data_IF_838083112566
#
_entry.id   IF_838083112566
#
_cell.length_a   1.000
_cell.length_b   1.000
_cell.length_c   1.000
_cell.angle_alpha   90.00
_cell.angle_beta   90.00
_cell.angle_gamma   90.00
#
_symmetry.space_group_name_H-M   'P 1'
#
loop_
_entity.id
_entity.type
_entity.pdbx_description
1 polymer ?
#
# COMPACT_ATOMS: atom_id res chain seq x y z
N UNK A 1 9.42 -1.69 8.98
CA UNK A 1 10.12 -1.61 8.07
C UNK A 1 10.35 -3.82 7.40
N UNK A 2 10.82 -4.20 8.25
CA UNK A 2 11.33 -5.08 7.85
C UNK A 2 10.31 -6.44 8.30
N UNK A 3 9.24 -6.06 9.17
CA UNK A 3 8.00 -6.96 9.39
C UNK A 3 7.11 -6.87 8.06
N UNK A 4 6.87 -5.44 7.61
CA UNK A 4 6.44 -4.72 6.86
C UNK A 4 6.66 -5.85 5.19
N UNK A 5 7.91 -6.29 5.20
CA UNK A 5 8.73 -6.51 4.26
C UNK A 5 8.46 -8.14 3.99
N UNK A 6 8.33 -8.69 5.10
CA UNK A 6 8.43 -10.25 5.67
C UNK A 6 6.31 -10.70 5.04
N UNK A 7 5.75 -9.69 5.17
CA UNK A 7 4.29 -10.54 5.73
C UNK A 7 3.79 -9.54 3.61
N UNK A 8 4.39 -8.80 2.93
CA UNK A 8 4.16 -8.15 1.50
C UNK A 8 5.19 -8.86 0.92
N UNK A 9 6.28 -9.22 0.83
CA UNK A 9 7.05 -9.76 -0.19
C UNK A 9 7.47 -11.13 0.37
N UNK A 10 7.34 -11.56 1.34
CA UNK A 10 7.79 -12.86 1.65
C UNK A 10 9.19 -12.53 2.35
N UNK A 11 9.47 -13.64 3.38
CA UNK A 11 10.71 -13.85 4.11
C UNK A 11 11.75 -13.96 2.92
N UNK A 12 12.12 -14.31 1.60
CA UNK A 12 13.63 -14.66 0.82
C UNK A 12 13.51 -12.83 0.86
N UNK A 13 12.65 -12.25 -0.04
CA UNK A 13 13.38 -10.44 -0.37
C UNK A 13 12.89 -10.06 0.46
N UNK A 14 12.34 -10.34 2.35
CA UNK A 14 12.14 -9.33 2.99
C UNK A 14 13.79 -9.32 3.32
N UNK A 15 14.59 -10.96 3.40
CA UNK A 15 16.07 -10.75 4.29
C UNK A 15 17.12 -10.25 2.77
N UNK A 16 16.44 -10.55 1.39
CA UNK A 16 17.51 -10.04 0.71
C UNK A 16 17.59 -7.82 0.75
N UNK A 17 16.55 -7.75 0.74
CA UNK A 17 16.58 -5.89 1.20
C UNK A 17 16.90 -5.61 2.40
N UNK A 18 16.66 -6.18 3.45
CA UNK A 18 17.06 -6.00 4.60
C UNK A 18 18.93 -5.59 4.53
N UNK A 19 19.46 -7.09 3.75
CA UNK A 19 20.90 -6.85 3.73
C UNK A 19 21.34 -5.89 2.99
N UNK A 20 20.54 -5.86 1.87
CA UNK A 20 21.24 -4.39 1.10
C UNK A 20 20.99 -3.37 1.68
N UNK A 21 19.97 -3.01 2.43
CA UNK A 21 19.85 -1.81 3.39
C UNK A 21 20.60 -1.38 4.84
N UNK A 22 21.15 -2.77 4.94
CA UNK A 22 22.04 -2.67 5.89
C UNK A 22 23.51 -2.55 5.42
N UNK A 23 23.85 -2.94 3.79
CA UNK A 23 25.23 -2.79 3.73
C UNK A 23 25.33 -1.77 3.04
N UNK A 24 23.93 -0.55 2.21
CA UNK A 24 24.11 0.54 1.94
C UNK A 24 24.17 1.32 2.87
N UNK A 25 23.86 1.08 3.99
CA UNK A 25 23.94 1.80 5.05
C UNK A 25 25.62 1.82 5.62
N UNK A 26 25.69 0.50 6.38
CA UNK A 26 27.28 0.50 6.48
C UNK A 26 28.24 1.12 5.11
N UNK A 27 27.73 0.82 4.37
CA UNK A 27 28.57 1.66 3.02
C UNK A 27 28.23 2.63 2.81
N UNK A 28 27.49 3.88 3.78
CA UNK A 28 27.03 5.55 3.50
C UNK A 28 28.27 5.44 5.40
N UNK A 29 28.29 4.83 6.07
CA UNK A 29 28.61 5.20 7.65
C UNK A 29 30.10 4.57 7.77
N UNK A 30 30.61 4.07 6.91
CA UNK A 30 31.92 3.31 6.74
C UNK A 30 33.08 3.94 6.76
N UNK A 31 34.29 3.84 7.81
CA UNK A 31 35.63 4.97 7.63
C UNK A 31 36.13 5.29 6.49
N UNK A 32 36.01 6.15 5.91
CA UNK A 32 36.82 6.54 4.65
C UNK A 32 38.15 5.91 4.31
N UNK A 33 38.44 5.61 3.22
CA UNK A 33 39.65 5.16 2.90
C UNK A 33 40.63 6.18 3.00
N UNK A 34 42.34 5.46 2.78
CA UNK A 34 43.32 6.18 3.06
C UNK A 34 43.25 7.26 1.48
N UNK A 35 42.56 7.46 0.80
CA UNK A 35 42.99 8.24 -0.19
C UNK A 35 41.46 8.79 -0.21
N UNK A 36 40.21 8.68 0.47
CA UNK A 36 39.10 9.48 1.01
C UNK A 36 39.85 10.46 1.85
N UNK A 37 40.07 10.28 2.68
CA UNK A 37 41.23 10.97 4.02
C UNK A 37 42.36 11.74 3.37
N UNK A 38 42.88 11.42 2.78
CA UNK A 38 44.16 12.44 1.85
C UNK A 38 43.64 13.25 1.10
N UNK A 39 42.45 13.27 0.26
CA UNK A 39 41.24 14.39 -0.47
C UNK A 39 40.20 14.93 0.27
N UNK A 40 39.97 14.55 1.76
CA UNK A 40 38.88 15.26 1.96
C UNK A 40 37.63 14.59 1.70
N UNK A 41 37.00 13.93 2.55
CA UNK A 41 35.60 13.93 2.63
C UNK A 41 34.58 14.33 2.26
N UNK A 42 33.94 14.40 1.57
CA UNK A 42 32.46 15.13 1.10
C UNK A 42 31.76 15.38 2.04
N UNK A 43 31.46 16.92 1.94
CA UNK A 43 30.43 17.01 2.83
C UNK A 43 29.04 16.42 2.68
N UNK A 44 28.76 15.95 1.62
CA UNK A 44 27.04 15.51 1.78
C UNK A 44 27.27 14.31 2.18
N UNK A 45 28.53 13.56 2.37
CA UNK A 45 28.42 12.26 2.92
C UNK A 45 28.08 12.19 4.37
N UNK A 46 28.98 12.87 5.18
CA UNK A 46 28.48 13.10 6.45
C UNK A 46 27.19 13.81 6.98
N UNK A 47 26.51 14.48 5.88
CA UNK A 47 25.19 15.04 5.93
C UNK A 47 24.15 14.53 5.49
N UNK A 48 24.55 13.77 4.63
CA UNK A 48 23.63 12.12 4.16
C UNK A 48 23.76 10.80 5.49
N UNK A 49 24.67 10.62 5.95
CA UNK A 49 24.68 9.47 6.86
C UNK A 49 24.13 10.33 8.43
N UNK A 50 24.31 11.51 8.52
CA UNK A 50 23.04 11.89 9.56
C UNK A 50 21.87 11.98 9.17
N UNK A 51 21.32 12.01 8.15
CA UNK A 51 20.12 12.21 7.55
C UNK A 51 19.41 10.90 7.51
N UNK A 52 20.20 9.84 7.05
CA UNK A 52 19.74 8.79 6.55
C UNK A 52 19.69 7.97 7.92
N UNK A 53 20.25 7.41 9.07
CA UNK A 53 20.61 7.43 10.17
C UNK A 53 19.27 7.75 10.92
N UNK A 54 19.15 9.09 11.18
CA UNK A 54 18.25 9.68 11.86
C UNK A 54 16.87 9.13 11.48
N UNK A 55 16.85 9.44 10.23
CA UNK A 55 15.54 9.06 9.65
C UNK A 55 14.71 7.36 9.60
N UNK A 56 15.91 6.60 9.30
CA UNK A 56 15.59 5.46 9.80
C UNK A 56 15.82 5.11 11.30
N UNK A 57 16.41 5.91 12.53
CA UNK A 57 16.14 5.75 13.82
C UNK A 57 14.63 5.87 14.49
N UNK A 58 14.30 7.29 13.58
CA UNK A 58 12.74 7.67 14.03
C UNK A 58 11.88 6.59 13.12
N UNK A 59 12.44 6.02 12.33
CA UNK A 59 11.39 5.37 11.63
C UNK A 59 10.98 4.05 12.41
N UNK A 60 11.52 3.44 13.57
CA UNK A 60 11.63 2.93 14.49
C UNK A 60 10.59 3.03 15.84
N UNK A 61 10.75 4.23 15.92
CA UNK A 61 10.34 5.08 17.22
C UNK A 61 8.35 5.17 16.70
N UNK A 62 8.85 6.28 15.70
CA UNK A 62 7.72 6.85 15.89
C UNK A 62 6.65 6.67 14.58
N UNK A 63 7.39 7.01 13.33
CA UNK A 63 6.90 7.13 12.30
C UNK A 63 7.20 6.12 10.40
N UNK A 64 6.65 5.06 10.28
CA UNK A 64 7.14 3.99 9.75
C UNK A 64 7.63 4.62 8.45
N UNK A 65 8.83 4.37 7.95
CA UNK A 65 9.52 4.92 6.82
C UNK A 65 9.13 4.67 5.66
N UNK A 66 8.03 3.85 5.18
CA UNK A 66 6.90 3.66 4.15
C UNK A 66 6.14 4.64 3.23
N UNK A 67 6.21 5.83 4.63
CA UNK A 67 5.42 7.22 3.81
C UNK A 67 6.71 7.89 2.83
N UNK A 68 5.22 8.03 2.21
CA UNK A 68 6.20 8.81 0.89
C UNK A 68 7.06 9.55 1.50
N UNK A 69 6.88 10.71 1.34
CA UNK A 69 6.80 12.24 2.41
C UNK A 69 8.24 11.79 3.35
N UNK A 70 8.52 10.54 3.71
CA UNK A 70 9.76 10.69 4.41
C UNK A 70 10.37 9.41 3.50
N UNK A 71 9.98 8.21 2.90
CA UNK A 71 10.48 7.33 1.81
C UNK A 71 11.68 8.10 1.11
N UNK A 72 11.06 9.45 0.35
CA UNK A 72 11.73 9.61 -1.01
C UNK A 72 12.61 10.64 -0.81
N UNK A 73 12.42 11.47 0.85
CA UNK A 73 13.94 11.96 1.11
C UNK A 73 14.65 11.23 1.31
N UNK A 74 14.82 10.48 2.13
CA UNK A 74 15.52 9.39 2.81
C UNK A 74 16.06 8.80 1.66
N UNK A 75 15.56 8.00 0.86
CA UNK A 75 16.10 7.56 -0.38
C UNK A 75 17.07 8.31 -1.20
N UNK A 76 16.63 9.53 -1.29
CA UNK A 76 17.40 10.63 -2.00
C UNK A 76 18.76 11.29 -1.51
N UNK A 77 18.57 11.08 -0.14
CA UNK A 77 19.38 12.07 0.89
C UNK A 77 20.92 10.43 0.20
N UNK A 78 20.26 9.17 0.52
CA UNK A 78 21.08 8.38 0.76
C UNK A 78 21.82 7.72 -0.57
N UNK A 79 21.00 7.71 -1.70
CA UNK A 79 21.76 7.84 -3.38
C UNK A 79 22.28 8.81 -3.37
N UNK A 80 22.34 10.17 -2.71
CA UNK A 80 23.50 10.88 -3.08
C UNK A 80 24.30 11.11 -2.81
N UNK A 81 24.70 10.40 -1.34
CA UNK A 81 25.95 10.43 -0.41
C UNK A 81 26.56 9.20 -0.66
N UNK A 82 25.70 8.18 -0.98
CA UNK A 82 26.48 6.76 -1.89
C UNK A 82 27.03 7.20 -3.37
N UNK A 83 27.04 7.94 -3.71
CA UNK A 83 27.35 8.57 -5.43
C UNK A 83 28.64 9.65 -5.13
N UNK A 84 28.42 10.72 -3.86
CA UNK A 84 29.13 11.17 -3.36
C UNK A 84 30.94 10.28 -3.27
N UNK A 85 30.54 9.44 -2.31
CA UNK A 85 31.46 9.17 -2.08
C UNK A 85 32.12 8.25 -2.74
N UNK A 86 31.56 7.31 -3.89
CA UNK A 86 31.89 6.62 -5.03
C UNK A 86 32.66 7.51 -6.20
N UNK A 87 32.15 9.15 -6.19
CA UNK A 87 32.77 10.03 -6.84
C UNK A 87 34.25 10.44 -6.37
N UNK A 88 34.06 10.58 -5.06
CA UNK A 88 35.51 10.35 -4.23
C UNK A 88 36.97 9.78 -4.26
N UNK A 89 35.90 8.56 -4.42
CA UNK A 89 37.05 7.00 -5.15
C UNK A 89 37.81 7.03 -5.71
N UNK A 90 36.60 7.37 -6.97
CA UNK A 90 37.55 7.49 -8.19
C UNK A 90 37.56 8.43 -9.32
N UNK A 91 38.63 9.42 -8.60
CA UNK A 91 39.63 10.07 -8.87
C UNK A 91 40.61 9.63 -10.26
N UNK A 92 40.69 8.41 -10.39
CA UNK A 92 41.57 7.95 -11.41
C UNK A 92 41.11 6.77 -12.52
N UNK A 93 39.57 6.85 -12.57
CA UNK A 93 39.22 5.53 -13.15
C UNK A 93 37.80 6.31 -14.40
N UNK A 94 38.20 5.82 -15.92
CA UNK A 94 37.72 6.21 -16.39
C UNK A 94 36.47 5.71 -17.32
N UNK A 95 36.72 4.26 -16.39
CA UNK A 95 34.67 3.09 -16.83
C UNK A 95 33.41 3.18 -16.38
N UNK A 96 33.05 4.39 -16.63
CA UNK A 96 31.60 4.26 -16.08
C UNK A 96 31.24 2.87 -16.29
N UNK A 97 30.54 1.79 -15.25
CA UNK A 97 29.95 0.94 -15.51
C UNK A 97 27.99 1.04 -16.33
N UNK A 98 28.46 0.84 -17.48
CA UNK A 98 26.86 1.11 -18.26
C UNK A 98 25.99 0.17 -17.63
N UNK A 99 26.06 -0.52 -16.84
CA UNK A 99 24.72 -1.31 -16.24
C UNK A 99 23.78 -0.12 -15.08
N UNK A 100 24.76 0.40 -14.48
CA UNK A 100 24.30 1.36 -13.39
C UNK A 100 23.80 2.03 -13.57
N UNK A 101 23.97 3.23 -14.65
CA UNK A 101 23.60 3.73 -15.71
C UNK A 101 21.69 3.35 -16.27
N UNK A 102 22.15 2.19 -16.77
CA UNK A 102 20.87 1.67 -17.50
C UNK A 102 19.68 1.55 -16.01
N UNK A 103 20.47 0.70 -15.28
CA UNK A 103 19.21 0.64 -13.99
C UNK A 103 18.55 1.77 -13.64
N UNK A 104 19.26 2.63 -13.54
CA UNK A 104 18.92 4.00 -12.97
C UNK A 104 17.96 4.54 -13.92
N UNK A 105 17.98 4.69 -15.35
CA UNK A 105 16.93 4.61 -16.37
C UNK A 105 15.53 4.02 -15.99
N UNK A 106 15.85 2.44 -16.15
CA UNK A 106 15.09 1.75 -15.68
C UNK A 106 13.93 2.01 -14.76
N UNK A 107 14.26 1.84 -13.64
CA UNK A 107 13.82 2.41 -12.43
C UNK A 107 13.06 4.00 -12.11
N UNK A 108 13.56 5.16 -12.97
CA UNK A 108 12.90 6.34 -13.50
C UNK A 108 11.86 5.91 -14.17
N UNK A 109 11.69 5.32 -15.08
CA UNK A 109 10.82 5.03 -16.28
C UNK A 109 9.95 4.19 -15.53
N UNK A 110 10.25 3.29 -14.77
CA UNK A 110 9.33 2.53 -13.69
C UNK A 110 8.49 3.48 -13.05
N UNK A 111 9.15 4.41 -12.33
CA UNK A 111 8.59 5.27 -11.22
C UNK A 111 7.65 6.10 -11.97
N UNK A 112 7.81 6.62 -13.02
CA UNK A 112 6.89 7.44 -14.45
C UNK A 112 5.76 6.68 -14.57
N UNK A 113 6.03 5.28 -14.41
CA UNK A 113 4.51 4.40 -15.09
C UNK A 113 3.78 4.43 -14.02
N UNK A 114 4.36 4.03 -12.61
CA UNK A 114 3.40 3.65 -11.88
C UNK A 114 3.00 5.20 -11.10
N UNK A 115 3.82 6.33 -11.38
CA UNK A 115 2.97 7.95 -10.79
C UNK A 115 1.59 7.74 -12.05
N UNK A 116 2.14 7.64 -13.49
CA UNK A 116 0.78 7.73 -14.28
C UNK A 116 -0.31 6.66 -14.28
N UNK A 117 -0.17 5.41 -14.05
CA UNK A 117 -1.02 4.47 -13.02
C UNK A 117 -1.97 4.64 -12.30
N UNK A 118 -1.51 5.68 -11.26
CA UNK A 118 -1.81 6.49 -9.78
C UNK A 118 -2.73 7.02 -10.12
N UNK A 119 -2.40 8.04 -11.60
CA UNK A 119 -3.50 9.09 -11.81
C UNK A 119 -4.83 8.64 -11.99
N UNK A 120 -4.96 7.48 -12.51
CA UNK A 120 -6.22 6.86 -12.99
C UNK A 120 -7.25 6.49 -11.93
N UNK A 121 -6.15 5.90 -10.85
CA UNK A 121 -6.72 5.92 -9.60
C UNK A 121 -7.43 6.97 -8.91
N UNK A 122 -6.79 8.01 -8.79
CA UNK A 122 -6.63 9.34 -7.94
C UNK A 122 -7.66 10.17 -8.74
N UNK A 123 -8.24 10.28 -10.68
CA UNK A 123 -9.19 10.78 -10.69
C UNK A 123 -10.43 10.17 -10.71
N UNK A 124 -10.58 8.76 -10.51
CA UNK A 124 -11.89 8.39 -9.58
C UNK A 124 -12.59 9.04 -8.77
N UNK A 125 -11.59 9.61 -7.46
CA UNK A 125 -11.67 10.06 -6.16
C UNK A 125 -11.86 11.47 -6.29
N UNK A 126 -11.21 12.13 -7.04
CA UNK A 126 -10.33 13.43 -6.94
C UNK A 126 -10.93 14.18 -9.01
N UNK A 127 -11.86 13.59 -9.11
CA UNK A 127 -11.76 13.98 -10.71
C UNK A 127 -11.47 15.51 -11.20
N UNK A 128 -10.55 15.22 -12.26
CA UNK A 128 -9.87 16.52 -12.78
C UNK A 128 -11.27 17.70 -13.65
N UNK A 129 -11.19 18.83 -13.97
CA UNK A 129 -12.46 19.59 -14.53
C UNK A 129 -12.20 18.79 -16.42
N UNK A 130 -14.06 18.75 -16.28
CA UNK A 130 -14.19 17.94 -17.60
C UNK A 130 -14.10 16.17 -17.63
N UNK A 131 -13.33 15.83 -16.50
CA UNK A 131 -13.37 14.64 -16.42
C UNK A 131 -14.31 13.46 -17.00
N UNK A 132 -14.50 12.43 -17.50
CA UNK A 132 -16.28 11.51 -17.71
C UNK A 132 -16.66 11.18 -16.63
N UNK A 133 -17.50 10.47 -16.96
CA UNK A 133 -18.52 9.91 -15.91
C UNK A 133 -17.80 8.82 -15.17
N UNK A 134 -18.23 8.83 -13.66
CA UNK A 134 -17.44 7.96 -12.98
C UNK A 134 -17.42 6.27 -13.41
N UNK A 135 -18.74 5.47 -13.86
CA UNK A 135 -18.50 4.31 -14.19
C UNK A 135 -16.81 4.36 -15.24
N UNK A 136 -17.27 5.34 -16.23
CA UNK A 136 -15.85 5.00 -17.22
C UNK A 136 -14.25 5.37 -16.51
N UNK A 137 -14.43 6.00 -15.60
CA UNK A 137 -13.16 5.98 -14.92
C UNK A 137 -12.53 5.02 -14.18
N UNK A 138 -14.14 4.08 -13.03
CA UNK A 138 -13.82 3.07 -13.01
C UNK A 138 -13.47 2.06 -13.79
N UNK A 139 -13.53 1.97 -14.93
CA UNK A 139 -13.58 0.69 -15.92
C UNK A 139 -12.44 1.01 -16.54
N UNK A 140 -11.58 2.13 -16.65
CA UNK A 140 -10.24 2.54 -16.83
C UNK A 140 -9.42 2.27 -15.87
N UNK A 141 -9.69 2.78 -14.39
CA UNK A 141 -8.49 2.70 -13.29
C UNK A 141 -8.39 0.96 -13.35
N UNK A 142 -9.75 -0.12 -13.78
CA UNK A 142 -9.81 -1.28 -13.23
C UNK A 142 -8.16 -2.12 -14.10
N UNK A 143 -8.05 -1.39 -15.37
CA UNK A 143 -7.13 -1.76 -16.25
C UNK A 143 -5.57 -1.38 -15.95
N UNK A 144 -5.30 -0.61 -15.24
CA UNK A 144 -4.17 -0.37 -14.67
C UNK A 144 -3.86 -1.48 -13.54
N UNK A 145 -2.03 -1.47 -14.01
CA UNK A 145 -1.33 -2.98 -13.13
C UNK A 145 -1.32 -2.28 -11.56
N UNK A 146 -0.68 -1.61 -11.24
CA UNK A 146 -0.03 -1.01 -10.45
C UNK A 146 -1.21 -0.62 -9.30
N UNK A 147 -2.32 -0.22 -9.79
CA UNK A 147 -3.25 0.70 -8.57
C UNK A 147 -4.76 0.44 -9.49
N UNK A 148 -5.05 -0.59 -10.03
CA UNK A 148 -6.42 -0.89 -10.22
C UNK A 148 -6.92 -1.48 -9.24
N UNK A 149 -6.68 -1.77 -7.90
CA UNK A 149 -7.57 -2.39 -6.69
C UNK A 149 -8.54 -1.29 -6.39
N UNK A 150 -7.78 0.12 -5.96
CA UNK A 150 -8.54 1.52 -5.97
C UNK A 150 -9.74 1.61 -7.20
N UNK A 151 -9.54 1.13 -8.44
CA UNK A 151 -11.19 0.71 -8.86
C UNK A 151 -11.85 -0.01 -8.53
N UNK A 152 -11.35 -1.17 -8.04
CA UNK A 152 -12.20 -2.11 -7.77
C UNK A 152 -12.83 -1.88 -6.46
N UNK A 153 -12.36 -1.31 -5.40
CA UNK A 153 -12.61 -0.91 -4.44
C UNK A 153 -13.97 0.11 -4.58
N UNK A 154 -13.77 1.07 -5.30
CA UNK A 154 -14.66 2.04 -6.06
C UNK A 154 -15.92 1.24 -6.44
N UNK A 155 -15.70 0.26 -7.41
CA UNK A 155 -16.87 -0.73 -8.12
C UNK A 155 -17.56 -1.04 -7.44
N UNK A 156 -17.26 -1.67 -6.21
CA UNK A 156 -17.89 -2.85 -5.51
C UNK A 156 -18.53 -1.77 -4.28
N UNK A 157 -18.05 -0.35 -4.12
CA UNK A 157 -18.21 0.51 -2.51
C UNK A 157 -19.03 1.23 -3.11
N UNK A 158 -18.96 2.09 -4.45
CA UNK A 158 -19.81 2.83 -5.18
C UNK A 158 -21.20 2.09 -5.70
N UNK A 159 -22.50 2.21 -4.97
CA UNK A 159 -23.38 2.04 -5.49
C UNK A 159 -24.83 2.69 -5.11
N UNK A 160 -25.64 2.91 -6.22
CA UNK A 160 -27.23 3.55 -5.58
C UNK A 160 -27.54 2.43 -5.24
N UNK A 161 -28.42 2.83 -4.03
CA UNK A 161 -29.75 1.36 -3.07
C UNK A 161 -30.36 1.02 -3.55
N UNK A 162 -30.52 1.24 -4.98
CA UNK A 162 -31.41 0.14 -6.08
C UNK A 162 -30.61 -0.69 -6.82
N UNK A 163 -29.43 -0.76 -6.91
CA UNK A 163 -28.79 -1.43 -7.28
C UNK A 163 -28.35 -2.79 -6.62
N UNK A 164 -28.88 -4.18 -7.58
CA UNK A 164 -27.64 -5.59 -6.69
C UNK A 164 -26.18 -4.96 -6.34
N UNK A 165 -26.17 -5.57 -5.30
CA UNK A 165 -24.51 -5.60 -4.81
C UNK A 165 -23.93 -6.36 -5.99
N UNK A 166 -22.75 -5.96 -6.13
CA UNK A 166 -21.78 -6.83 -7.13
C UNK A 166 -21.66 -8.11 -6.63
N UNK A 167 -20.93 -9.42 -7.53
CA UNK A 167 -21.48 -10.47 -7.10
C UNK A 167 -19.60 -10.71 -6.09
N UNK A 168 -19.43 -11.81 -5.13
CA UNK A 168 -18.56 -11.75 -4.36
C UNK A 168 -17.04 -11.79 -5.03
N UNK A 169 -17.12 -12.30 -6.28
CA UNK A 169 -15.96 -12.29 -7.05
C UNK A 169 -15.75 -10.79 -7.45
N UNK A 170 -16.21 -9.60 -7.78
CA UNK A 170 -15.74 -8.56 -7.78
C UNK A 170 -14.58 -7.98 -6.62
N UNK A 171 -14.71 -8.96 -5.71
CA UNK A 171 -13.94 -8.01 -4.14
C UNK A 171 -12.71 -8.84 -4.40
N UNK A 172 -12.34 -9.69 -5.06
CA UNK A 172 -11.35 -10.57 -4.86
C UNK A 172 -10.36 -9.66 -5.03
N UNK A 173 -9.99 -9.20 -5.49
CA UNK A 173 -8.29 -8.28 -5.71
C UNK A 173 -8.43 -7.02 -4.62
N UNK A 174 -9.85 -6.28 -4.13
CA UNK A 174 -9.65 -5.19 -3.38
C UNK A 174 -9.52 -5.71 -1.58
N UNK A 175 -9.87 -7.09 -1.78
CA UNK A 175 -10.11 -7.13 -0.37
C UNK A 175 -8.40 -7.91 -0.03
N UNK A 176 -7.65 -8.33 -1.08
CA UNK A 176 -6.72 -8.73 -1.00
C UNK A 176 -5.50 -7.11 -0.43
N UNK A 177 -5.75 -6.00 -1.10
CA UNK A 177 -4.87 -5.19 -0.72
C UNK A 177 -5.77 -3.62 -0.06
N UNK A 178 -6.79 -4.37 0.62
CA UNK A 178 -7.47 -2.81 1.52
C UNK A 178 -8.34 -3.57 1.91
N UNK A 179 -8.86 -4.09 3.55
CA UNK A 179 -9.84 -3.84 4.12
C UNK A 179 -10.35 -3.11 4.95
N UNK A 180 -11.32 -2.14 4.88
CA UNK A 180 -12.03 -1.07 5.86
C UNK A 180 -12.99 -1.48 6.22
N UNK A 181 -14.46 -0.53 6.54
CA UNK A 181 -15.23 -0.33 7.51
C UNK A 181 -16.16 -0.91 6.25
N UNK A 182 -15.85 0.52 5.27
CA UNK A 182 -16.91 0.50 4.21
C UNK A 182 -17.19 -0.91 3.22
N UNK A 183 -15.73 -1.42 2.78
CA UNK A 183 -15.64 -2.72 1.51
C UNK A 183 -16.46 -3.81 2.79
N UNK A 184 -15.92 -4.12 3.75
CA UNK A 184 -16.67 -5.18 4.55
C UNK A 184 -18.39 -5.13 4.40
N UNK A 185 -18.70 -3.94 5.19
CA UNK A 185 -20.32 -3.42 4.93
C UNK A 185 -20.60 -4.13 3.59
N UNK A 186 -20.31 -3.78 2.08
CA UNK A 186 -20.39 -3.73 1.21
C UNK A 186 -20.48 -5.43 0.85
N UNK A 187 -19.15 -6.09 1.46
CA UNK A 187 -18.47 -7.25 1.09
C UNK A 187 -19.90 -8.49 1.63
N UNK A 188 -20.21 -8.22 2.96
CA UNK A 188 -21.23 -8.86 3.85
C UNK A 188 -22.58 -8.65 3.20
N UNK A 189 -22.89 -7.56 2.13
CA UNK A 189 -24.33 -7.24 2.00
C UNK A 189 -24.19 -8.31 0.30
N UNK A 190 -22.91 -8.01 -0.52
CA UNK A 190 -22.91 -8.78 -1.29
C UNK A 190 -22.90 -10.59 -0.91
N UNK A 191 -22.10 -11.06 -0.28
CA UNK A 191 -22.53 -12.84 0.51
C UNK A 191 -23.81 -13.19 0.54
N UNK A 192 -24.40 -11.86 1.63
CA UNK A 192 -26.15 -12.28 1.94
C UNK A 192 -27.08 -12.39 0.49
N UNK A 193 -26.99 -11.48 -0.19
CA UNK A 193 -27.65 -11.65 -1.48
C UNK A 193 -27.18 -12.20 -2.62
N UNK A 194 -26.27 -12.72 -2.24
CA UNK A 194 -25.74 -14.27 -3.03
C UNK A 194 -25.65 -15.38 -2.16
N UNK A 195 -26.44 -15.52 -0.94
CA UNK A 195 -26.69 -16.72 -0.51
C UNK A 195 -25.78 -17.54 0.95
N UNK A 196 -24.51 -16.64 0.36
CA UNK A 196 -23.27 -16.63 1.53
C UNK A 196 -23.64 -16.01 2.88
N UNK A 197 -25.29 -16.36 3.03
CA UNK A 197 -25.68 -15.34 4.99
C UNK A 197 -24.91 -15.51 6.10
N UNK A 198 -24.46 -16.48 6.23
CA UNK A 198 -23.71 -17.21 7.21
C UNK A 198 -21.95 -16.58 7.49
N UNK A 199 -21.69 -16.47 6.47
CA UNK A 199 -20.11 -16.03 5.60
C UNK A 199 -20.74 -14.27 6.06
N UNK A 200 -21.56 -13.70 5.46
CA UNK A 200 -21.85 -12.14 5.49
C UNK A 200 -21.95 -12.29 7.22
N UNK A 201 -22.72 -12.69 7.82
CA UNK A 201 -22.44 -12.54 9.34
C UNK A 201 -21.83 -12.30 10.59
N UNK A 202 -20.77 -13.56 9.56
CA UNK A 202 -19.13 -13.62 10.37
C UNK A 202 -18.58 -12.55 9.98
N UNK A 203 -18.42 -11.64 8.85
CA UNK A 203 -17.94 -10.52 8.50
C UNK A 203 -18.47 -9.29 8.85
N UNK A 204 -19.93 -9.26 9.33
CA UNK A 204 -20.60 -8.34 10.27
C UNK A 204 -20.07 -8.02 12.16
N UNK A 205 -20.39 -9.47 12.09
CA UNK A 205 -19.17 -9.85 13.77
C UNK A 205 -17.97 -9.27 13.44
N UNK A 206 -16.91 -9.85 12.63
CA UNK A 206 -15.58 -8.94 12.66
C UNK A 206 -15.51 -7.42 12.07
N UNK A 207 -16.99 -6.30 11.66
CA UNK A 207 -16.75 -5.54 11.39
C UNK A 207 -17.08 -4.57 12.86
N UNK A 208 -18.01 -5.40 13.89
CA UNK A 208 -18.60 -5.10 15.19
C UNK A 208 -17.21 -4.48 15.95
N UNK A 209 -15.73 -5.32 15.44
CA UNK A 209 -15.07 -5.54 16.61
C UNK A 209 -14.08 -3.95 16.49
N UNK A 210 -13.97 -3.66 15.48
CA UNK A 210 -13.42 -1.90 15.26
C UNK A 210 -14.04 -0.88 15.22
N UNK A 211 -15.58 -1.22 15.97
CA UNK A 211 -16.12 -0.44 17.03
C UNK A 211 -16.32 1.43 15.90
N UNK A 212 -16.21 1.43 14.13
CA UNK A 212 -15.99 2.73 13.45
C UNK A 212 -17.35 3.35 13.24
N UNK A 213 -18.08 4.54 13.01
CA UNK A 213 -18.70 5.28 13.68
C UNK A 213 -19.12 4.92 12.23
N UNK A 214 -18.80 4.79 11.34
CA UNK A 214 -18.98 5.10 9.75
C UNK A 214 -20.30 3.68 9.67
N UNK A 215 -19.90 3.00 10.74
CA UNK A 215 -21.43 1.26 10.66
C UNK A 215 -22.45 1.63 10.84
N UNK A 216 -22.44 2.67 11.88
CA UNK A 216 -23.78 3.46 12.74
C UNK A 216 -24.91 3.08 11.55
N UNK A 217 -25.31 3.90 10.42
CA UNK A 217 -26.23 3.52 9.66
C UNK A 217 -26.83 1.96 9.01
N UNK A 218 -25.35 1.23 8.92
CA UNK A 218 -25.22 -0.13 8.27
C UNK A 218 -26.76 -0.65 9.54
N UNK A 219 -25.76 -0.59 11.43
CA UNK A 219 -26.54 -1.29 12.08
C UNK A 219 -27.74 -0.70 12.47
N UNK A 220 -28.54 0.41 11.77
CA UNK A 220 -29.62 0.98 12.34
C UNK A 220 -30.72 0.22 12.66
N UNK A 221 -30.84 -0.86 11.49
CA UNK A 221 -31.83 -1.90 11.37
C UNK A 221 -31.96 -2.77 12.41
N UNK A 222 -30.78 -2.95 13.43
CA UNK A 222 -31.02 -3.64 14.67
C UNK A 222 -31.47 -3.09 16.05
N UNK A 223 -31.93 -2.28 15.50
CA UNK A 223 -32.43 -1.79 16.50
C UNK A 223 -34.17 -1.06 17.45
N UNK A 224 -34.79 -1.88 16.21
CA UNK A 224 -36.28 -1.86 16.11
C UNK A 224 -36.39 -3.31 15.32
N UNK A 225 -36.83 -4.14 16.51
CA UNK A 225 -37.45 -5.75 16.01
C UNK A 225 -38.74 -5.38 15.54
N UNK A 226 -38.65 -5.59 14.27
CA UNK A 226 -40.36 -6.27 13.73
C UNK A 226 -40.36 -6.94 14.25
N UNK A 227 -41.65 -7.15 15.24
CA UNK A 227 -42.15 -8.58 15.73
C UNK A 227 -42.27 -9.92 14.89
N UNK A 228 -42.68 -9.53 13.44
CA UNK A 228 -43.20 -10.10 12.36
C UNK A 228 -41.99 -10.57 11.38
N UNK A 229 -41.13 -9.83 11.50
CA UNK A 229 -40.18 -10.00 10.37
C UNK A 229 -38.46 -10.97 10.72
N UNK A 230 -38.06 -11.57 10.16
CA UNK A 230 -36.78 -11.98 10.29
C UNK A 230 -35.69 -11.23 9.97
N UNK A 231 -34.98 -11.02 11.88
CA UNK A 231 -34.15 -10.20 11.83
C UNK A 231 -32.91 -10.15 10.82
N UNK A 232 -32.98 -8.88 10.44
CA UNK A 232 -31.56 -8.44 9.06
C UNK A 232 -30.53 -9.44 9.30
N UNK A 233 -30.13 -9.84 8.50
CA UNK A 233 -28.31 -10.68 8.50
C UNK A 233 -27.30 -9.96 9.24
N UNK A 234 -27.20 -8.54 9.32
CA UNK A 234 -25.72 -7.93 9.94
C UNK A 234 -26.57 -8.11 10.95
N UNK A 235 -27.69 -8.20 11.94
CA UNK A 235 -28.28 -8.07 13.38
C UNK A 235 -27.87 -9.25 14.15
N UNK A 236 -28.16 -10.93 13.42
CA UNK A 236 -27.68 -11.86 13.65
C UNK A 236 -26.31 -12.39 13.99
N UNK A 237 -25.96 -13.40 15.04
CA UNK A 237 -24.63 -13.59 15.45
C UNK A 237 -24.15 -14.81 14.13
N UNK A 238 -23.00 -15.28 13.40
CA UNK A 238 -22.63 -16.04 12.80
C UNK A 238 -22.92 -17.80 13.30
N UNK A 239 -23.23 -18.66 13.13
CA UNK A 239 -23.60 -20.45 13.34
C UNK A 239 -22.27 -20.59 13.50
N UNK A 240 -21.05 -20.31 12.93
CA UNK A 240 -19.49 -20.83 12.93
C UNK A 240 -18.55 -19.80 12.96
N UNK A 241 -17.56 -20.32 13.11
CA UNK A 241 -16.36 -19.47 12.68
C UNK A 241 -15.57 -19.52 11.21
N UNK A 242 -15.49 -19.11 10.93
CA UNK A 242 -14.69 -19.27 9.32
C UNK A 242 -13.00 -18.36 9.42
N UNK A 243 -12.85 -19.47 8.78
CA UNK A 243 -10.80 -19.22 8.32
C UNK A 243 -11.09 -18.31 7.31
N UNK A 244 -10.01 -17.16 7.26
CA UNK A 244 -9.95 -16.28 6.12
C UNK A 244 -9.86 -16.61 4.62
N UNK A 245 -9.59 -17.26 4.54
CA UNK A 245 -9.18 -18.45 3.38
C UNK A 245 -10.90 -18.80 2.70
N UNK A 246 -11.62 -18.74 3.60
CA UNK A 246 -13.12 -19.25 3.67
C UNK A 246 -13.99 -18.45 2.89
N UNK A 247 -13.36 -16.95 3.23
CA UNK A 247 -14.28 -15.93 3.09
C UNK A 247 -13.69 -15.16 1.73
N UNK A 248 -12.73 -15.51 1.52
CA UNK A 248 -12.08 -15.48 -0.19
C UNK A 248 -13.12 -15.52 -1.03
N UNK A 249 -13.53 -14.74 -2.18
CA UNK A 249 -14.19 -15.04 -3.79
C UNK A 249 -13.73 -16.07 -4.78
#
# INVERSE_FOLDING_TARGET
VVLQWAVELGLPAATVLSLLALWGWWALVRPGSSTERKSGEPATVGAAAVIVTTAGLHSLLEYPLWYSYFLLPTAFAWGLGLAAREGAARTTDTGRPRWGFAGGVILALMAVWCALDYQAAANIYAPRPGASTLERRIAFGQQMPWWGYQADYAHVTTRDPDEPSRPPQAFARTLHNLLDARLMMAYARSLAEHGEVDKARFVVARLKEFRNGSAKAFFAACKVPQPSQEMPFQCTPPQRHYHWRELLP
#
